data_IF_437967252788
#
_entry.id   IF_437967252788
#
_cell.length_a   1.000
_cell.length_b   1.000
_cell.length_c   1.000
_cell.angle_alpha   90.00
_cell.angle_beta   90.00
_cell.angle_gamma   90.00
#
_symmetry.space_group_name_H-M   'P 1'
#
loop_
_entity.id
_entity.type
_entity.pdbx_description
1 polymer ?
#
# COMPACT_ATOMS: atom_id res chain seq x y z
N UNK A 1 -2.15 -16.48 -20.50
CA UNK A 1 -3.08 -17.41 -19.67
C UNK A 1 -3.94 -15.95 -19.05
N UNK A 2 -4.55 -16.11 -18.75
CA UNK A 2 -5.79 -15.25 -18.10
C UNK A 2 -5.34 -15.56 -16.29
N UNK A 3 -5.47 -14.78 -15.90
CA UNK A 3 -5.19 -15.41 -14.13
C UNK A 3 -6.78 -15.28 -13.71
N UNK A 4 -7.59 -16.23 -13.29
CA UNK A 4 -8.78 -16.03 -12.58
C UNK A 4 -9.79 -17.18 -12.72
N UNK A 5 -10.64 -17.66 -12.05
CA UNK A 5 -11.46 -15.96 -11.81
C UNK A 5 -10.82 -15.11 -10.28
N UNK A 6 -10.90 -14.35 -10.08
CA UNK A 6 -10.18 -13.65 -8.69
C UNK A 6 -11.39 -12.55 -8.13
N UNK A 7 -11.08 -11.86 -7.01
CA UNK A 7 -12.26 -11.45 -6.34
C UNK A 7 -11.08 -9.79 -6.52
N UNK A 8 -12.02 -8.79 -7.27
CA UNK A 8 -11.92 -7.43 -7.90
C UNK A 8 -11.81 -6.56 -6.84
N UNK A 9 -12.68 -6.55 -5.61
CA UNK A 9 -13.25 -5.60 -5.36
C UNK A 9 -12.68 -5.55 -4.11
N UNK A 10 -13.13 -3.99 -3.26
CA UNK A 10 -12.80 -3.89 -1.97
C UNK A 10 -12.20 -5.15 -0.91
N UNK A 11 -10.84 -4.77 -0.58
CA UNK A 11 -10.86 -6.05 0.49
C UNK A 11 -10.93 -5.75 2.14
N UNK A 12 -10.72 -4.46 2.47
CA UNK A 12 -11.41 -3.49 3.55
C UNK A 12 -12.45 -2.52 3.52
N UNK A 13 -12.98 -2.76 4.72
CA UNK A 13 -14.10 -1.96 5.57
C UNK A 13 -13.80 -0.73 6.40
N UNK A 14 -14.11 0.43 6.02
CA UNK A 14 -13.39 0.91 6.58
C UNK A 14 -14.22 1.33 8.21
N UNK A 15 -15.58 0.96 8.27
CA UNK A 15 -16.62 1.26 9.42
C UNK A 15 -16.06 0.22 10.44
N UNK A 16 -15.88 -1.41 9.85
CA UNK A 16 -15.21 -2.41 10.86
C UNK A 16 -13.69 -1.93 10.85
N UNK A 17 -12.96 -0.93 10.22
CA UNK A 17 -11.42 -0.90 10.61
C UNK A 17 -11.27 -0.18 11.58
N UNK A 18 -12.23 0.97 11.76
CA UNK A 18 -12.62 2.19 12.50
C UNK A 18 -12.90 1.51 13.91
N UNK A 19 -13.97 0.40 14.27
CA UNK A 19 -14.46 -0.14 15.41
C UNK A 19 -14.06 -1.20 15.61
N UNK A 20 -12.45 -1.98 15.11
CA UNK A 20 -11.58 -2.81 15.61
C UNK A 20 -10.54 -1.59 16.31
N UNK A 21 -10.35 -0.20 15.78
CA UNK A 21 -9.20 0.66 16.28
C UNK A 21 -10.10 1.21 17.47
N UNK A 22 -11.10 1.32 17.60
CA UNK A 22 -11.97 1.79 19.02
C UNK A 22 -11.60 0.81 19.92
N UNK A 23 -12.07 -0.49 19.72
CA UNK A 23 -12.09 -1.62 20.59
C UNK A 23 -10.70 -2.36 21.20
N UNK A 24 -9.67 -1.61 20.72
CA UNK A 24 -7.97 -2.20 20.37
C UNK A 24 -7.69 -1.52 22.39
N UNK A 25 -7.99 -0.71 22.44
CA UNK A 25 -7.53 -0.36 24.33
C UNK A 25 -8.33 -1.17 24.59
N UNK A 26 -9.28 -1.65 25.06
CA UNK A 26 -10.23 -2.35 25.35
C UNK A 26 -9.72 -4.28 25.66
N UNK A 27 -8.89 -4.48 24.82
CA UNK A 27 -8.24 -5.79 24.27
C UNK A 27 -7.11 -5.92 24.80
N UNK A 28 -7.06 -7.14 25.60
CA UNK A 28 -6.01 -7.47 26.40
C UNK A 28 -4.81 -8.30 25.30
N UNK A 29 -4.25 -7.77 24.80
CA UNK A 29 -3.28 -8.23 23.43
C UNK A 29 -1.75 -7.71 23.53
N UNK A 30 -0.96 -8.43 23.99
CA UNK A 30 0.44 -8.50 23.95
C UNK A 30 0.93 -7.07 22.44
N UNK A 31 -0.12 -7.38 21.66
CA UNK A 31 0.67 -7.06 20.32
C UNK A 31 -0.16 -5.82 20.08
N UNK A 32 -1.12 -5.10 20.55
CA UNK A 32 -1.19 -4.12 20.78
C UNK A 32 -0.80 -2.53 19.79
N UNK A 33 0.43 -2.21 19.92
CA UNK A 33 0.68 -1.96 18.89
C UNK A 33 1.15 -2.02 17.45
N UNK A 34 1.47 -2.87 17.18
CA UNK A 34 1.68 -3.88 15.74
C UNK A 34 0.26 -4.17 15.43
N UNK A 35 -1.01 -4.09 15.86
CA UNK A 35 -1.95 -4.05 15.40
C UNK A 35 -2.69 -2.84 15.43
N UNK A 36 -2.53 -1.81 15.84
CA UNK A 36 -2.71 -0.46 15.79
C UNK A 36 -2.22 0.38 14.51
N UNK A 37 -0.71 -0.20 13.92
CA UNK A 37 -0.43 0.28 13.11
C UNK A 37 -0.59 -0.47 11.69
N UNK A 38 -1.00 -2.03 11.76
CA UNK A 38 -1.94 -2.85 10.80
C UNK A 38 -3.26 -2.34 10.62
N UNK A 39 -3.80 -1.91 11.48
CA UNK A 39 -5.18 -0.96 10.92
C UNK A 39 -4.75 0.32 10.10
N UNK A 40 -4.12 1.12 10.93
CA UNK A 40 -3.95 1.93 10.25
C UNK A 40 -3.82 2.10 8.43
N UNK A 41 -2.54 1.39 8.75
CA UNK A 41 -2.42 0.93 6.95
C UNK A 41 -3.50 0.26 6.56
N UNK A 42 -3.83 -0.52 6.79
CA UNK A 42 -5.43 -1.01 6.13
C UNK A 42 -6.38 -0.17 5.57
N UNK A 43 -6.81 0.72 6.88
CA UNK A 43 -7.55 1.97 6.47
C UNK A 43 -7.24 3.14 5.55
N UNK A 44 -5.44 3.24 5.20
CA UNK A 44 -5.13 3.94 4.52
C UNK A 44 -4.86 3.49 3.00
N UNK A 45 -4.94 1.80 2.50
CA UNK A 45 -4.98 1.20 1.54
C UNK A 45 -6.22 1.16 0.41
N UNK A 46 -5.46 1.09 -0.30
CA UNK A 46 -6.11 1.46 -1.97
C UNK A 46 -6.94 0.43 -2.34
N UNK A 47 -8.76 -0.12 -2.52
CA UNK A 47 -9.40 -0.61 -3.17
C UNK A 47 -9.43 -1.35 -4.29
N UNK A 48 -8.35 -1.30 -4.49
CA UNK A 48 -7.53 -2.30 -5.77
C UNK A 48 -7.17 -3.58 -5.15
N UNK A 49 -7.42 -4.52 -6.12
CA UNK A 49 -6.59 -5.87 -5.81
C UNK A 49 -5.37 -5.97 -6.74
N UNK A 50 -4.67 -5.31 -7.32
CA UNK A 50 -3.56 -5.32 -8.15
C UNK A 50 -2.86 -4.20 -7.10
N UNK A 51 -1.17 -4.81 -7.11
CA UNK A 51 0.00 -3.56 -6.74
C UNK A 51 1.05 -3.58 -7.46
N UNK A 52 1.66 -3.11 -7.39
CA UNK A 52 3.39 -3.03 -8.02
C UNK A 52 4.40 -3.31 -6.91
N UNK A 53 5.38 -4.15 -6.99
CA UNK A 53 5.87 -4.06 -6.56
C UNK A 53 7.25 -3.09 -6.37
N UNK A 54 7.86 -2.07 -5.97
CA UNK A 54 8.66 -1.03 -6.18
C UNK A 54 10.11 -1.45 -6.15
N UNK A 55 10.29 -2.72 -5.58
CA UNK A 55 11.95 -3.22 -5.43
C UNK A 55 12.01 -3.75 -6.68
N UNK A 56 10.86 -4.76 -7.27
CA UNK A 56 11.08 -5.20 -8.42
C UNK A 56 11.57 -4.55 -9.69
N UNK A 57 10.60 -2.61 -9.62
CA UNK A 57 10.72 -2.03 -10.68
C UNK A 57 12.39 -1.21 -10.53
N UNK A 58 12.48 -0.93 -9.31
CA UNK A 58 13.98 -0.68 -9.63
C UNK A 58 15.16 -0.97 -9.81
N UNK A 59 14.63 -2.50 -9.43
CA UNK A 59 15.74 -3.67 -9.65
C UNK A 59 15.97 -3.64 -11.43
N UNK A 60 14.47 -3.58 -12.23
CA UNK A 60 14.57 -3.86 -13.71
C UNK A 60 15.46 -2.05 -13.97
N UNK A 61 14.96 -1.37 -13.27
CA UNK A 61 15.44 0.20 -13.50
C UNK A 61 17.19 0.09 -12.93
N UNK A 62 18.19 -0.89 -12.71
CA UNK A 62 19.47 -0.74 -11.93
C UNK A 62 19.26 0.23 -11.43
N UNK A 63 18.29 1.17 -10.42
CA UNK A 63 19.12 2.00 -9.38
C UNK A 63 18.42 1.70 -7.72
N UNK A 64 18.58 2.02 -6.85
CA UNK A 64 18.59 1.86 -5.80
C UNK A 64 17.40 2.26 -5.12
N UNK A 65 15.96 1.48 -4.81
CA UNK A 65 14.89 2.29 -4.15
C UNK A 65 15.04 3.11 -3.09
N UNK A 66 14.37 4.55 -3.17
CA UNK A 66 14.27 5.20 -2.03
C UNK A 66 13.27 4.50 -0.93
N UNK A 67 13.08 5.19 0.30
CA UNK A 67 12.15 4.71 1.28
C UNK A 67 10.43 4.31 0.26
N UNK A 68 9.77 3.63 0.69
CA UNK A 68 8.36 3.37 0.06
C UNK A 68 7.76 4.66 0.42
N UNK A 69 7.98 5.08 1.44
CA UNK A 69 7.01 6.31 2.27
C UNK A 69 7.34 7.44 1.55
N UNK A 70 8.40 7.43 0.90
CA UNK A 70 8.58 8.49 -0.12
C UNK A 70 8.43 8.57 -1.67
N UNK A 71 8.36 7.44 -1.66
CA UNK A 71 7.60 6.79 -3.18
C UNK A 71 6.09 7.32 -3.36
N UNK A 72 5.29 6.58 -2.21
CA UNK A 72 3.97 6.93 -2.04
C UNK A 72 3.67 8.84 -1.85
N UNK A 73 4.78 9.13 -1.24
CA UNK A 73 4.34 10.69 -0.84
C UNK A 73 4.55 12.04 -2.15
N UNK A 74 5.76 11.23 -2.64
CA UNK A 74 5.68 11.88 -4.08
C UNK A 74 4.97 11.75 -5.43
N UNK A 75 4.26 10.66 -5.23
CA UNK A 75 2.94 9.86 -6.40
C UNK A 75 1.61 10.99 -5.85
N UNK A 76 1.46 11.13 -4.26
CA UNK A 76 0.56 12.00 -4.07
C UNK A 76 0.73 13.41 -4.50
N UNK A 77 1.53 13.77 -4.15
CA UNK A 77 2.10 15.16 -4.59
C UNK A 77 2.36 15.76 -5.91
N UNK A 78 2.27 14.26 -6.91
CA UNK A 78 1.74 14.69 -8.36
C UNK A 78 0.44 14.82 -8.65
N UNK A 79 -0.85 14.25 -7.60
CA UNK A 79 -1.70 14.13 -7.86
C UNK A 79 -2.35 12.59 -7.97
N UNK A 80 -1.48 11.57 -7.78
CA UNK A 80 -2.48 10.45 -7.91
C UNK A 80 -2.66 9.68 -6.74
N UNK A 81 -3.56 8.94 -6.44
CA UNK A 81 -3.91 7.79 -5.32
C UNK A 81 -2.49 6.87 -5.38
N UNK A 82 -2.19 6.74 -4.05
CA UNK A 82 -1.22 5.81 -3.91
C UNK A 82 -1.05 5.72 -2.10
N UNK A 83 -1.12 4.30 -1.70
CA UNK A 83 -0.52 3.96 -0.19
C UNK A 83 -0.03 2.56 -0.79
N UNK A 84 0.89 1.99 0.50
CA UNK A 84 1.03 1.13 0.68
C UNK A 84 -0.04 -0.36 0.53
N UNK A 85 0.43 -1.47 0.55
CA UNK A 85 -0.04 -2.59 0.85
C UNK A 85 -0.10 -3.36 2.37
N UNK A 86 -1.16 -3.66 2.66
CA UNK A 86 -0.32 -4.47 4.57
C UNK A 86 0.45 -5.91 4.55
N UNK A 87 -0.36 -6.71 3.46
CA UNK A 87 0.90 -7.53 3.16
C UNK A 87 2.12 -7.91 2.49
N UNK A 88 2.90 -6.87 2.10
CA UNK A 88 4.12 -6.51 2.21
C UNK A 88 5.03 -5.21 2.11
N UNK A 89 5.98 -5.15 2.41
CA UNK A 89 7.33 -4.38 2.38
C UNK A 89 7.05 -3.88 1.21
N UNK A 90 6.94 -3.97 -0.10
CA UNK A 90 7.17 -3.66 -1.36
C UNK A 90 6.14 -3.05 -2.09
N UNK A 91 4.89 -3.49 -1.43
CA UNK A 91 3.84 -3.63 -2.37
C UNK A 91 3.13 -2.05 -2.43
N UNK A 92 3.11 -1.08 -3.56
CA UNK A 92 2.49 -0.07 -3.65
C UNK A 92 1.04 0.04 -4.45
N UNK A 93 0.27 0.55 -4.07
CA UNK A 93 -0.99 0.47 -4.67
C UNK A 93 -1.33 1.77 -5.42
N UNK A 94 -1.63 1.71 -6.96
CA UNK A 94 -1.88 3.50 -7.10
C UNK A 94 -2.84 3.17 -8.64
N UNK A 95 -2.76 4.06 -9.02
CA UNK A 95 -3.77 4.61 -10.17
C UNK A 95 -2.89 5.37 -10.91
N UNK A 96 -1.45 5.73 -10.18
CA UNK A 96 -0.41 6.49 -11.61
C UNK A 96 -0.39 4.96 -12.72
N UNK A 97 0.06 5.38 -13.49
CA UNK A 97 0.61 4.54 -14.78
C UNK A 97 1.91 4.27 -14.67
N UNK A 98 2.69 2.89 -15.22
CA UNK A 98 4.06 2.29 -14.95
C UNK A 98 5.43 3.32 -14.99
N UNK A 99 5.11 4.12 -16.11
CA UNK A 99 5.91 5.22 -16.14
C UNK A 99 6.10 6.34 -15.76
N UNK A 100 4.87 6.40 -14.63
CA UNK A 100 4.97 7.88 -13.67
C UNK A 100 5.82 6.84 -12.91
N UNK A 101 5.64 5.98 -12.43
CA UNK A 101 6.16 5.04 -10.81
C UNK A 101 7.48 4.62 -10.95
N UNK A 102 8.10 4.42 -12.60
CA UNK A 102 9.43 4.60 -12.87
C UNK A 102 10.31 5.48 -12.93
N UNK A 103 9.40 6.50 -13.16
CA UNK A 103 10.01 8.06 -13.11
C UNK A 103 10.05 8.58 -11.56
N UNK A 104 9.32 8.24 -10.77
CA UNK A 104 9.45 8.63 -9.45
C UNK A 104 10.48 7.82 -8.10
N UNK A 105 10.44 6.47 -9.05
CA UNK A 105 11.64 5.57 -8.67
C UNK A 105 12.90 5.88 -8.78
N UNK A 106 13.05 6.29 -10.16
CA UNK A 106 14.31 6.42 -10.44
C UNK A 106 14.92 7.85 -10.51
N UNK A 107 14.10 9.30 -9.60
CA UNK A 107 14.68 10.11 -8.80
C UNK A 107 14.27 10.76 -9.75
N UNK A 108 13.65 11.51 -10.91
CA UNK A 108 13.21 11.82 -12.22
C UNK A 108 14.34 12.31 -12.90
#
# INVERSE_FOLDING_TARGET
MPVGPLWTGRINDDGTLAAMQEALPRATVGTGPRIARLLATCRQELDTSSHYDYHVIAKSLRVSPGGIGTVVDRLVALGYRASRAHYSGTAIKTDAPLPVLESVISGG
#
